data_IF_548063691930
#
_entry.id   IF_548063691930
#
_cell.length_a   1.000
_cell.length_b   1.000
_cell.length_c   1.000
_cell.angle_alpha   90.00
_cell.angle_beta   90.00
_cell.angle_gamma   90.00
#
_symmetry.space_group_name_H-M   'P 1'
#
loop_
_entity.id
_entity.type
_entity.pdbx_description
1 polymer ?
#
# COMPACT_ATOMS: atom_id res chain seq x y z
N UNK A 1 7.78 -27.86 11.91
CA UNK A 1 7.29 -26.49 12.16
C UNK A 1 6.56 -26.25 12.48
N UNK A 2 5.62 -25.75 13.71
CA UNK A 2 4.62 -25.35 14.27
C UNK A 2 4.34 -23.80 12.66
N UNK A 3 3.49 -24.18 12.04
CA UNK A 3 3.07 -23.07 10.95
C UNK A 3 2.16 -22.07 11.24
N UNK A 4 1.71 -21.93 12.56
CA UNK A 4 0.90 -21.19 13.29
C UNK A 4 1.36 -19.88 13.56
N UNK A 5 2.65 -19.49 13.01
CA UNK A 5 2.59 -17.58 12.96
C UNK A 5 2.38 -17.25 11.71
N UNK A 6 1.22 -16.07 12.29
CA UNK A 6 0.63 -15.01 11.25
C UNK A 6 0.37 -13.74 11.90
N UNK A 7 0.49 -12.55 10.76
CA UNK A 7 -0.26 -11.59 11.65
C UNK A 7 -0.92 -10.66 11.12
N UNK A 8 -1.91 -9.97 11.58
CA UNK A 8 -3.18 -9.36 11.41
C UNK A 8 -2.65 -7.55 10.79
N UNK A 9 -3.29 -7.74 9.59
CA UNK A 9 -3.61 -6.23 8.85
C UNK A 9 -4.60 -5.63 8.41
N UNK A 10 -5.35 -4.95 9.39
CA UNK A 10 -6.82 -5.02 10.08
C UNK A 10 -7.80 -5.70 10.04
N UNK A 11 -8.27 -6.57 9.16
CA UNK A 11 -9.17 -7.37 9.01
C UNK A 11 -8.92 -9.25 8.01
N UNK A 12 -7.63 -8.67 7.65
CA UNK A 12 -6.83 -9.54 7.30
C UNK A 12 -5.29 -9.89 7.64
N UNK A 13 -5.26 -11.81 7.53
CA UNK A 13 -4.39 -12.47 8.70
C UNK A 13 -3.53 -13.22 7.23
N UNK A 14 -1.99 -12.94 7.79
CA UNK A 14 -1.50 -13.18 7.02
C UNK A 14 -0.30 -14.25 7.67
N UNK A 15 -0.09 -14.83 6.61
CA UNK A 15 1.33 -16.24 7.08
C UNK A 15 2.74 -15.86 6.66
N UNK A 16 2.92 -14.50 5.52
CA UNK A 16 3.91 -14.48 4.86
C UNK A 16 4.28 -13.00 4.98
N UNK A 17 5.35 -12.66 5.94
CA UNK A 17 5.55 -11.03 6.30
C UNK A 17 5.56 -10.05 4.88
N UNK A 18 5.98 -11.12 3.69
CA UNK A 18 7.05 -10.28 2.80
C UNK A 18 5.80 -9.87 1.57
N UNK A 19 5.93 -8.21 1.41
CA UNK A 19 5.16 -7.67 0.61
C UNK A 19 6.14 -7.26 -0.47
N UNK A 20 5.93 -7.62 -1.87
CA UNK A 20 6.42 -7.35 -2.97
C UNK A 20 6.41 -6.12 -3.52
N UNK A 21 7.29 -5.55 -3.93
CA UNK A 21 6.96 -4.21 -4.72
C UNK A 21 7.00 -4.44 -5.93
N UNK A 22 6.06 -4.50 -6.96
CA UNK A 22 5.71 -4.43 -8.21
C UNK A 22 6.75 -3.28 -9.30
N UNK A 23 6.73 -2.14 -9.13
CA UNK A 23 6.82 -0.75 -9.37
C UNK A 23 8.02 -1.27 -10.77
N UNK A 24 8.67 -2.39 -10.50
CA UNK A 24 10.39 -2.18 -11.01
C UNK A 24 10.83 -3.75 -11.54
N UNK A 25 9.80 -4.77 -11.65
CA UNK A 25 9.81 -5.46 -11.78
C UNK A 25 9.50 -6.64 -13.39
N UNK A 26 9.64 -7.72 -14.09
CA UNK A 26 9.42 -8.15 -15.25
C UNK A 26 7.87 -8.82 -14.23
N UNK A 27 7.00 -9.15 -15.29
CA UNK A 27 5.60 -9.73 -15.11
C UNK A 27 5.87 -11.03 -14.37
N UNK A 28 7.23 -12.58 -15.24
CA UNK A 28 7.91 -13.31 -14.99
C UNK A 28 8.24 -13.28 -13.55
N UNK A 29 9.27 -12.09 -12.55
CA UNK A 29 9.55 -12.23 -11.51
C UNK A 29 8.54 -12.02 -10.44
N UNK A 30 7.38 -11.08 -10.66
CA UNK A 30 6.05 -11.28 -9.89
C UNK A 30 5.61 -12.69 -9.83
N UNK A 31 5.37 -12.74 -11.11
CA UNK A 31 4.72 -14.68 -10.77
C UNK A 31 5.62 -15.68 -10.06
N UNK A 32 7.16 -15.22 -10.50
CA UNK A 32 8.08 -16.25 -9.43
C UNK A 32 8.23 -16.23 -8.04
N UNK A 33 8.21 -14.58 -7.25
CA UNK A 33 7.58 -13.92 -6.17
C UNK A 33 6.39 -14.80 -5.46
N UNK A 34 5.67 -14.65 -5.77
CA UNK A 34 4.31 -15.34 -5.29
C UNK A 34 4.17 -16.26 -5.32
N UNK A 35 4.75 -17.45 -6.22
CA UNK A 35 4.63 -18.80 -6.31
C UNK A 35 5.92 -19.36 -5.44
N UNK A 36 7.08 -18.91 -5.54
CA UNK A 36 8.13 -19.25 -4.84
C UNK A 36 8.28 -18.20 -4.08
N UNK A 37 8.66 -17.41 -3.30
CA UNK A 37 8.48 -16.77 -2.18
C UNK A 37 7.45 -16.50 -1.32
N UNK A 38 6.09 -16.79 -1.56
CA UNK A 38 4.57 -17.09 -1.06
C UNK A 38 4.64 -15.20 -0.45
N UNK A 39 4.88 -14.75 -1.57
CA UNK A 39 4.05 -13.45 -1.23
C UNK A 39 2.98 -13.10 -1.17
N UNK A 40 2.39 -12.58 -0.13
CA UNK A 40 0.70 -12.29 0.26
C UNK A 40 0.29 -11.06 -0.21
N UNK A 41 1.03 -10.49 -0.11
CA UNK A 41 0.83 -9.00 -0.94
C UNK A 41 1.68 -8.67 -1.78
N UNK A 42 1.18 -7.63 -2.57
CA UNK A 42 1.75 -6.86 -3.72
C UNK A 42 1.35 -5.34 -4.15
N UNK A 43 2.32 -4.75 -3.77
CA UNK A 43 2.38 -3.07 -3.77
C UNK A 43 1.86 -2.90 -5.55
N UNK A 44 1.17 -1.73 -6.09
CA UNK A 44 0.96 -1.32 -7.26
C UNK A 44 0.88 0.12 -7.07
N UNK A 45 1.38 0.93 -8.02
CA UNK A 45 1.23 2.22 -8.57
C UNK A 45 0.32 2.57 -9.57
N UNK A 46 -1.23 3.21 -8.85
CA UNK A 46 -1.83 3.45 -10.56
C UNK A 46 -1.33 4.35 -11.25
N UNK A 47 -0.89 5.42 -10.83
CA UNK A 47 -0.07 6.31 -11.92
C UNK A 47 0.58 5.51 -12.73
N UNK A 48 1.23 4.62 -12.49
CA UNK A 48 1.73 3.74 -13.80
C UNK A 48 0.80 2.61 -14.50
N UNK A 49 -0.39 2.85 -14.35
CA UNK A 49 -1.29 1.93 -14.43
C UNK A 49 -1.65 2.14 -16.22
N UNK A 50 -1.76 3.98 -16.30
CA UNK A 50 -2.36 4.67 -17.36
C UNK A 50 -1.42 4.07 -18.40
N UNK A 51 -0.17 3.31 -18.09
CA UNK A 51 0.54 3.54 -19.64
C UNK A 51 0.07 1.77 -19.97
N UNK A 52 -1.08 1.27 -19.93
CA UNK A 52 -1.36 0.01 -20.36
C UNK A 52 -0.97 -1.20 -19.37
N UNK A 53 -0.32 -1.02 -18.53
CA UNK A 53 0.78 -1.96 -17.94
C UNK A 53 -0.51 -2.37 -16.57
N UNK A 54 -1.77 -2.10 -16.50
CA UNK A 54 -2.02 -2.54 -14.64
C UNK A 54 -3.18 -3.67 -15.13
N UNK A 55 -3.72 -3.84 -16.08
CA UNK A 55 -4.37 -4.98 -17.17
C UNK A 55 -3.14 -6.21 -17.01
N UNK A 56 -2.29 -5.96 -17.44
CA UNK A 56 -1.43 -7.01 -17.64
C UNK A 56 -0.75 -7.86 -16.40
N UNK A 57 -0.21 -6.81 -15.63
CA UNK A 57 0.01 -7.22 -13.79
C UNK A 57 -1.42 -7.88 -13.28
N UNK A 58 -2.20 -7.30 -13.45
CA UNK A 58 -3.64 -8.36 -12.80
C UNK A 58 -3.75 -9.54 -13.28
N UNK A 59 -3.40 -9.49 -14.26
CA UNK A 59 -3.45 -11.27 -15.07
C UNK A 59 -2.38 -11.90 -14.44
N UNK A 60 -1.41 -11.69 -13.46
CA UNK A 60 -0.40 -12.48 -13.20
C UNK A 60 -0.36 -12.53 -11.88
N UNK A 61 -1.40 -12.01 -11.27
CA UNK A 61 -1.55 -12.06 -9.86
C UNK A 61 -2.77 -12.80 -9.48
N UNK A 62 -2.37 -14.49 -8.57
CA UNK A 62 -3.56 -15.06 -8.22
C UNK A 62 -4.28 -14.43 -7.28
N UNK A 63 -6.04 -14.74 -7.33
CA UNK A 63 -6.49 -13.83 -6.60
C UNK A 63 -6.54 -14.09 -5.28
N UNK A 64 -6.06 -15.03 -4.30
CA UNK A 64 -5.55 -15.49 -3.23
C UNK A 64 -4.63 -14.38 -3.02
N UNK A 65 -4.02 -13.24 -3.37
CA UNK A 65 -2.58 -12.51 -3.25
C UNK A 65 -3.52 -10.87 -3.09
N UNK A 66 -3.36 -10.34 -1.79
CA UNK A 66 -3.95 -9.23 -1.70
C UNK A 66 -3.22 -7.78 -2.60
N UNK A 67 -3.86 -7.18 -3.47
CA UNK A 67 -3.42 -5.73 -3.50
C UNK A 67 -3.46 -4.92 -2.88
N UNK A 68 -2.09 -4.09 -2.63
CA UNK A 68 -1.73 -3.28 -1.53
C UNK A 68 -1.56 -1.69 -2.63
N UNK A 69 -2.72 -1.07 -3.18
CA UNK A 69 -2.21 -0.34 -4.21
C UNK A 69 -1.78 1.21 -3.37
N UNK A 70 -0.75 2.08 -4.02
CA UNK A 70 -0.35 3.39 -3.23
C UNK A 70 -0.73 4.43 -4.16
N UNK A 71 -1.07 5.89 -3.59
CA UNK A 71 -1.39 6.58 -3.67
C UNK A 71 0.43 7.88 -4.14
N UNK A 72 1.49 6.80 -5.19
CA UNK A 72 2.36 7.73 -5.22
C UNK A 72 1.88 8.81 -6.61
N UNK A 73 2.86 9.59 -6.37
CA UNK A 73 2.36 11.15 -6.74
C UNK A 73 1.34 12.37 -6.83
N UNK A 74 1.15 11.88 -5.11
CA UNK A 74 -0.14 12.66 -4.28
C UNK A 74 0.73 13.42 -3.89
N UNK A 75 0.55 14.64 -3.78
CA UNK A 75 1.35 15.79 -2.99
C UNK A 75 0.70 16.71 -2.15
N UNK A 76 -0.52 16.23 -1.23
CA UNK A 76 -1.33 16.50 -0.23
C UNK A 76 -2.54 15.15 0.39
N UNK A 77 -2.83 15.48 1.24
CA UNK A 77 -3.85 14.55 1.81
C UNK A 77 -5.69 14.20 0.82
N UNK A 78 -5.34 15.05 -0.10
CA UNK A 78 -6.91 15.38 -0.93
C UNK A 78 -6.58 14.71 -2.41
N UNK A 79 -5.28 14.72 -2.56
CA UNK A 79 -4.70 13.80 -3.79
C UNK A 79 -4.83 12.45 -3.54
N UNK A 80 -4.18 12.43 -2.46
CA UNK A 80 -3.69 11.17 -1.60
C UNK A 80 -5.30 10.04 -1.68
N UNK A 81 -6.34 11.00 -1.02
CA UNK A 81 -7.96 10.49 -0.69
C UNK A 81 -8.25 9.93 -2.11
N UNK A 82 -8.23 10.64 -3.02
CA UNK A 82 -8.65 10.51 -4.07
C UNK A 82 -8.05 9.75 -5.18
N UNK A 83 -6.47 9.19 -4.96
CA UNK A 83 -5.90 8.14 -5.65
C UNK A 83 -6.10 6.72 -5.11
N UNK A 84 -6.55 6.58 -3.67
CA UNK A 84 -7.13 5.32 -2.89
C UNK A 84 -8.31 5.33 -3.41
N UNK A 85 -9.50 5.93 -3.31
CA UNK A 85 -10.77 5.71 -3.86
C UNK A 85 -10.33 5.38 -4.97
N UNK A 86 -10.13 5.79 -6.02
CA UNK A 86 -9.88 4.86 -7.54
C UNK A 86 -9.25 4.08 -7.10
N UNK A 87 -8.47 3.47 -6.69
CA UNK A 87 -7.56 1.87 -6.38
C UNK A 87 -8.81 1.34 -6.36
N UNK A 88 -9.15 1.77 -4.87
CA UNK A 88 -10.54 0.69 -4.47
C UNK A 88 -10.94 0.28 -5.63
N UNK A 89 -11.61 0.90 -6.47
CA UNK A 89 -12.52 0.56 -7.37
C UNK A 89 -11.70 -0.50 -8.40
N UNK A 90 -10.87 0.20 -8.78
CA UNK A 90 -10.05 -0.35 -10.01
C UNK A 90 -9.54 -1.64 -9.38
N UNK A 91 -8.89 -1.93 -8.36
CA UNK A 91 -8.11 -3.13 -7.49
C UNK A 91 -9.17 -3.89 -6.98
N UNK A 92 -10.26 -3.66 -6.55
CA UNK A 92 -10.86 -4.37 -5.51
C UNK A 92 -10.22 -4.69 -4.29
N UNK A 93 -9.57 -3.36 -3.87
CA UNK A 93 -8.67 -3.60 -2.43
C UNK A 93 -9.13 -2.41 -1.89
N UNK A 94 -9.51 -2.62 -0.30
CA UNK A 94 -9.42 -2.12 0.48
C UNK A 94 -8.33 -1.50 1.00
N UNK A 95 -7.49 -2.26 0.96
CA UNK A 95 -5.86 -1.69 1.33
C UNK A 95 -5.66 -0.78 0.78
N UNK A 96 -4.58 -0.16 1.29
CA UNK A 96 -4.13 1.47 0.69
C UNK A 96 -2.63 1.67 1.10
N UNK A 97 -1.37 1.55 0.63
CA UNK A 97 -0.38 2.39 0.93
C UNK A 97 0.00 3.47 0.39
N UNK A 98 -0.53 4.89 1.73
CA UNK A 98 -0.09 6.23 1.75
C UNK A 98 1.06 6.39 1.87
N UNK A 99 1.01 7.53 0.08
CA UNK A 99 2.36 7.86 0.09
C UNK A 99 2.65 9.51 -0.25
N UNK A 100 2.59 10.15 0.66
CA UNK A 100 2.41 12.05 0.22
C UNK A 100 3.59 12.57 0.50
N UNK A 101 4.22 12.91 -1.01
CA UNK A 101 5.43 13.51 -1.42
C UNK A 101 5.52 14.96 -2.26
N UNK A 102 5.72 15.69 -1.34
CA UNK A 102 5.36 17.60 -2.02
C UNK A 102 6.55 17.78 -2.86
N UNK A 103 7.73 17.17 -2.19
CA UNK A 103 9.29 17.32 -2.48
C UNK A 103 9.23 16.50 -3.60
N UNK A 104 9.19 16.51 -4.71
CA UNK A 104 10.04 15.46 -5.85
C UNK A 104 11.67 15.62 -6.06
N UNK A 105 12.45 16.35 -5.22
CA UNK A 105 13.43 16.50 -5.40
C UNK A 105 14.56 15.13 -4.57
N UNK A 106 13.49 15.45 -3.00
CA UNK A 106 14.17 14.91 -2.34
C UNK A 106 13.33 13.65 -2.14
N UNK A 107 12.30 13.54 -1.94
CA UNK A 107 10.89 12.44 -2.08
C UNK A 107 10.76 11.46 -0.57
N UNK A 108 10.93 12.34 -0.08
CA UNK A 108 10.87 12.17 1.55
C UNK A 108 8.89 12.31 1.49
N UNK A 109 8.39 11.72 2.30
CA UNK A 109 6.97 11.68 2.92
C UNK A 109 6.73 12.83 3.87
N UNK A 110 5.34 13.59 3.76
CA UNK A 110 5.07 14.71 4.91
C UNK A 110 4.10 13.91 5.58
N UNK A 111 4.42 13.68 6.88
CA UNK A 111 3.66 13.48 8.00
C UNK A 111 2.54 13.61 8.15
N UNK A 112 2.39 15.14 8.17
CA UNK A 112 1.09 15.82 8.44
C UNK A 112 0.43 15.46 7.91
N UNK A 113 0.55 15.39 6.12
CA UNK A 113 -0.63 15.00 5.33
C UNK A 113 -1.09 13.85 4.82
N UNK A 114 0.12 12.68 5.23
CA UNK A 114 -0.28 11.31 5.46
C UNK A 114 -1.44 11.29 6.46
N UNK A 115 -0.66 11.77 7.89
CA UNK A 115 -1.81 11.47 8.89
C UNK A 115 -3.12 11.93 8.49
N UNK A 116 -3.38 12.87 8.07
CA UNK A 116 -4.74 13.60 7.47
C UNK A 116 -5.52 12.74 6.31
N UNK A 117 -4.83 11.89 5.38
CA UNK A 117 -4.97 11.20 4.54
C UNK A 117 -5.47 9.86 5.19
N UNK A 118 -4.65 9.23 6.33
CA UNK A 118 -4.94 8.25 6.92
C UNK A 118 -6.21 8.25 7.92
N UNK A 119 -6.66 9.29 8.15
CA UNK A 119 -7.48 9.09 9.50
C UNK A 119 -9.37 9.65 8.32
N UNK A 120 -8.92 9.93 6.57
CA UNK A 120 -10.06 10.10 6.15
C UNK A 120 -10.83 8.62 5.80
N UNK A 121 -9.54 8.26 5.04
CA UNK A 121 -9.65 6.66 4.74
C UNK A 121 -9.91 5.45 5.80
N UNK A 122 -9.04 5.35 6.76
CA UNK A 122 -9.81 4.48 7.85
C UNK A 122 -10.90 4.72 8.38
N UNK A 123 -11.76 6.03 8.01
CA UNK A 123 -13.16 6.35 8.91
C UNK A 123 -13.99 5.50 7.29
N UNK A 124 -13.52 5.58 6.03
CA UNK A 124 -13.98 4.99 5.24
C UNK A 124 -13.74 3.97 4.90
N UNK A 125 -13.34 2.74 6.11
CA UNK A 125 -13.16 1.36 6.00
C UNK A 125 -11.87 0.74 5.57
N UNK A 126 -10.65 1.69 4.69
CA UNK A 126 -9.89 1.61 4.31
C UNK A 126 -8.91 0.42 5.36
N UNK A 127 -7.91 -0.40 5.25
CA UNK A 127 -6.93 -0.85 5.91
C UNK A 127 -5.80 -0.05 5.12
N UNK A 128 -5.54 0.74 6.07
CA UNK A 128 -4.49 2.23 5.68
C UNK A 128 -3.17 1.79 6.35
N UNK A 129 -2.10 1.72 5.45
CA UNK A 129 -0.64 1.60 5.48
C UNK A 129 0.39 2.75 5.00
N UNK A 130 0.31 3.72 6.15
CA UNK A 130 0.94 4.79 5.85
C UNK A 130 2.62 5.03 5.87
N UNK A 131 3.35 5.56 4.66
CA UNK A 131 4.71 5.40 4.30
C UNK A 131 5.09 6.90 5.01
N UNK A 132 6.27 6.57 5.85
CA UNK A 132 6.01 8.35 6.36
C UNK A 132 7.99 8.33 6.85
N UNK A 133 8.19 9.93 6.81
CA UNK A 133 9.41 10.08 7.61
C UNK A 133 9.47 9.46 9.47
N UNK A 134 10.76 9.09 9.81
CA UNK A 134 10.86 8.42 10.79
C UNK A 134 10.92 9.32 12.00
N UNK A 135 9.39 9.61 12.47
CA UNK A 135 9.24 10.08 13.92
C UNK A 135 8.11 9.54 14.63
N UNK A 136 8.54 9.41 15.94
CA UNK A 136 7.92 8.03 17.01
C UNK A 136 6.06 9.13 16.81
N UNK A 137 6.29 10.75 17.28
CA UNK A 137 5.32 11.42 17.64
C UNK A 137 4.17 11.24 16.24
N UNK A 138 4.40 11.55 14.80
CA UNK A 138 3.75 11.69 13.73
C UNK A 138 3.65 9.99 13.55
N UNK A 139 4.06 8.77 14.17
CA UNK A 139 3.46 7.10 14.06
C UNK A 139 2.10 7.42 15.17
N UNK A 140 2.82 7.98 16.36
CA UNK A 140 1.22 8.19 17.46
C UNK A 140 0.50 8.57 16.45
N UNK A 141 0.36 9.44 16.16
CA UNK A 141 -0.33 10.35 15.24
C UNK A 141 -1.17 9.58 14.24
N UNK A 142 -0.32 8.91 13.01
CA UNK A 142 -0.89 8.19 12.23
C UNK A 142 -1.66 6.67 12.89
N UNK A 143 -0.90 6.57 14.32
CA UNK A 143 -1.51 5.11 14.86
C UNK A 143 -2.87 5.58 15.03
N UNK A 144 -3.32 6.61 16.43
CA UNK A 144 -4.41 7.39 16.12
C UNK A 144 -5.49 7.55 15.31
N UNK A 145 -5.04 8.25 14.04
CA UNK A 145 -5.70 8.38 12.98
C UNK A 145 -6.43 6.89 12.20
N UNK A 146 -6.48 5.76 12.78
CA UNK A 146 -6.65 4.50 12.36
C UNK A 146 -5.43 4.11 11.53
N UNK A 147 -4.61 4.14 11.45
CA UNK A 147 -3.39 3.08 10.49
C UNK A 147 -3.64 2.08 10.77
N UNK A 148 -3.41 0.39 10.05
CA UNK A 148 -2.93 -0.61 10.55
C UNK A 148 -1.74 -1.09 10.68
N UNK A 149 -0.95 -0.59 10.21
CA UNK A 149 0.30 -0.38 10.61
C UNK A 149 1.04 0.79 9.98
N UNK A 150 2.58 0.53 10.55
CA UNK A 150 3.23 2.01 9.90
C UNK A 150 4.28 1.42 9.39
N UNK A 151 4.55 2.50 8.37
CA UNK A 151 5.97 2.32 7.40
C UNK A 151 7.10 2.99 7.62
N UNK A 152 7.74 3.02 8.06
CA UNK A 152 9.13 3.93 8.15
C UNK A 152 9.93 4.42 6.90
N UNK A 153 10.16 5.59 6.39
CA UNK A 153 11.39 5.29 5.34
C UNK A 153 12.10 4.55 5.98
#
# INVERSE_FOLDING_TARGET
MNNNDTFKLGKYEFTSRFILGSGKYSLELIDAAVKQAEAQIVTLALRRANDGGIANILDYIPENVKLLPNTSGARNAEEAVRIARLSRELCHSDMVKIEVIRDTKYLLPDNYETAKATEILAKEGFVVMPYMYPDLNAARDMQNAGAACIMPL
#
